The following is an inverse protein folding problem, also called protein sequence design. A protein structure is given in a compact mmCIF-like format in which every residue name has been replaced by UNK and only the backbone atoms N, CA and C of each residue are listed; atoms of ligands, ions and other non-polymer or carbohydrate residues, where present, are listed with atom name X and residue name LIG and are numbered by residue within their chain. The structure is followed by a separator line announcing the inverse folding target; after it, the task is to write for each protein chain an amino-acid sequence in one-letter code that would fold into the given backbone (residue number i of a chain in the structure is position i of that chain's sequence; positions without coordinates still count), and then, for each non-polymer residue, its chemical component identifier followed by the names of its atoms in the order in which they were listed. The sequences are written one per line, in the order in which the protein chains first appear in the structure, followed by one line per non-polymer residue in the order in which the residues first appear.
data_IF_551158101666
#
_entry.id   IF_551158101666
#
_cell.length_a   1.000
_cell.length_b   1.000
_cell.length_c   1.000
_cell.angle_alpha   90.00
_cell.angle_beta   90.00
_cell.angle_gamma   90.00
#
_symmetry.space_group_name_H-M   'P 1'
#
loop_
_entity.id
_entity.type
_entity.pdbx_description
1 polymer ?
#
# COMPACT_ATOMS: atom_id res chain seq x y z
N UNK A 1 17.34 -11.52 -10.26
CA UNK A 1 16.74 -10.13 -10.17
C UNK A 1 15.58 -10.55 -10.45
N UNK A 2 14.28 -9.46 -9.56
CA UNK A 2 12.89 -9.76 -9.82
C UNK A 2 12.40 -8.21 -9.97
N UNK A 3 11.84 -7.81 -10.76
CA UNK A 3 11.29 -5.87 -11.36
C UNK A 3 9.51 -5.64 -10.69
N UNK A 4 9.21 -4.70 -10.69
CA UNK A 4 7.53 -4.66 -10.07
C UNK A 4 7.74 -3.13 -11.28
N UNK A 5 7.45 -3.31 -13.12
CA UNK A 5 7.34 -2.48 -13.34
C UNK A 5 6.18 -1.53 -13.56
N UNK A 6 4.94 -2.52 -13.18
CA UNK A 6 3.79 -1.71 -13.21
C UNK A 6 3.60 -0.60 -11.44
N UNK A 7 4.60 -1.05 -10.66
CA UNK A 7 4.67 -0.14 -9.53
C UNK A 7 3.89 1.70 -9.94
N UNK A 8 2.98 2.55 -9.46
CA UNK A 8 3.15 3.60 -9.85
C UNK A 8 1.90 3.99 -10.86
N UNK A 9 1.92 3.18 -11.56
CA UNK A 9 0.55 2.55 -12.37
C UNK A 9 -0.65 1.67 -12.44
N UNK A 10 -0.47 1.29 -10.77
CA UNK A 10 -1.06 0.43 -10.82
C UNK A 10 -1.81 0.23 -9.12
N UNK A 11 -3.15 1.36 -9.33
CA UNK A 11 -2.95 1.59 -7.79
C UNK A 11 -2.26 3.01 -6.95
N UNK A 12 -2.73 3.47 -5.98
CA UNK A 12 -2.50 4.54 -5.15
C UNK A 12 -1.31 4.05 -4.40
N UNK A 13 -1.34 4.57 -3.09
CA UNK A 13 0.49 4.56 -2.11
C UNK A 13 0.01 3.44 -1.45
N UNK A 14 -1.23 3.37 -0.58
CA UNK A 14 -1.66 1.65 -0.12
C UNK A 14 -1.86 0.64 -1.25
N UNK A 15 -1.50 0.78 -1.71
CA UNK A 15 -0.89 -1.14 -2.87
C UNK A 15 0.16 -0.63 -3.67
N UNK A 16 0.89 0.68 -3.55
CA UNK A 16 2.07 0.60 -3.73
C UNK A 16 2.81 -0.16 -2.67
N UNK A 17 2.60 0.19 -1.72
CA UNK A 17 3.10 -0.22 -0.25
C UNK A 17 3.05 -1.54 -0.26
N UNK A 18 1.94 -2.36 -0.74
CA UNK A 18 1.92 -3.75 -0.45
C UNK A 18 2.75 -3.98 -1.99
N UNK A 19 2.66 -3.82 -2.80
CA UNK A 19 3.16 -4.22 -4.43
C UNK A 19 4.73 -4.05 -3.63
N UNK A 20 5.70 -3.28 -3.06
CA UNK A 20 6.71 -3.02 -2.59
C UNK A 20 7.03 -4.07 -2.14
N UNK A 21 6.37 -3.73 -0.65
CA UNK A 21 6.75 -5.03 0.54
C UNK A 21 6.77 -6.58 0.30
N UNK A 22 5.80 -6.78 -0.90
CA UNK A 22 5.59 -8.12 -1.45
C UNK A 22 6.51 -8.33 -2.58
N UNK A 23 7.48 -7.48 -3.24
CA UNK A 23 8.24 -7.76 -4.53
C UNK A 23 9.25 -8.13 -3.52
N UNK A 24 10.28 -6.91 -1.99
CA UNK A 24 11.02 -7.11 -1.51
C UNK A 24 10.98 -8.79 -0.80
N UNK A 25 10.01 -8.95 -0.20
CA UNK A 25 9.67 -10.34 0.46
C UNK A 25 9.43 -11.59 -0.07
N UNK A 26 9.38 -11.36 -1.60
CA UNK A 26 9.64 -12.64 -2.18
C UNK A 26 11.46 -12.67 -2.79
N UNK A 27 11.64 -11.28 -3.12
CA UNK A 27 13.09 -11.31 -3.25
C UNK A 27 14.02 -11.87 -2.38
N UNK A 28 13.56 -11.29 -1.12
CA UNK A 28 14.45 -12.25 0.29
C UNK A 28 14.18 -13.16 0.36
N UNK A 29 13.03 -13.90 0.22
CA UNK A 29 13.02 -15.62 0.06
C UNK A 29 13.87 -16.30 -0.62
N UNK A 30 13.93 -15.99 -1.95
CA UNK A 30 14.59 -16.13 -2.62
C UNK A 30 16.15 -16.12 -2.82
N UNK A 31 16.45 -15.01 -2.55
CA UNK A 31 18.28 -14.00 -1.70
C UNK A 31 18.13 -13.68 -3.84
N UNK A 32 16.87 -12.85 -4.17
CA UNK A 32 17.32 -12.47 -5.14
C UNK A 32 17.11 -10.47 -4.92
N UNK A 33 18.40 -9.80 -5.83
CA UNK A 33 18.36 -8.97 -6.17
C UNK A 33 16.34 -8.40 -6.30
N UNK A 34 15.99 -7.48 -6.46
CA UNK A 34 14.91 -6.52 -6.61
C UNK A 34 15.04 -5.02 -7.19
N UNK A 35 14.06 -4.39 -7.84
CA UNK A 35 13.92 -3.34 -8.44
C UNK A 35 12.63 -3.08 -8.52
N UNK A 36 12.00 -1.61 -8.55
CA UNK A 36 10.98 -0.97 -8.73
C UNK A 36 11.10 0.16 -10.06
N UNK A 37 10.21 0.25 -10.80
CA UNK A 37 9.65 1.23 -11.58
C UNK A 37 10.03 2.26 -11.02
N UNK A 38 10.06 3.73 -11.27
CA UNK A 38 10.04 5.27 -11.02
C UNK A 38 9.11 5.55 -11.82
N UNK A 39 7.71 6.30 -11.43
CA UNK A 39 7.73 7.11 -12.71
C UNK A 39 6.56 7.77 -12.13
N UNK A 40 7.20 9.42 -12.23
CA UNK A 40 7.16 10.96 -11.26
C UNK A 40 5.81 11.37 -11.86
N UNK A 41 5.56 10.98 -13.40
CA UNK A 41 4.48 11.93 -14.14
C UNK A 41 3.15 11.29 -14.29
N UNK A 42 1.85 12.36 -13.07
CA UNK A 42 0.81 11.21 -13.12
C UNK A 42 0.13 11.09 -14.64
N UNK A 43 -0.53 9.67 -14.53
CA UNK A 43 -1.47 9.37 -15.92
C UNK A 43 -3.00 9.13 -15.29
N UNK A 44 -3.57 9.38 -16.06
CA UNK A 44 -5.53 8.99 -15.64
C UNK A 44 -5.63 8.00 -16.13
N UNK A 45 -6.09 7.06 -15.20
CA UNK A 45 -5.91 5.26 -15.63
C UNK A 45 -7.53 5.32 -16.39
N UNK A 46 -7.91 6.39 -16.43
CA UNK A 46 -9.71 6.86 -17.56
C UNK A 46 -10.64 6.42 -16.74
N UNK A 47 -10.65 6.47 -14.79
CA UNK A 47 -11.36 6.40 -14.27
C UNK A 47 -11.65 7.19 -12.93
N UNK A 48 -10.57 8.11 -13.33
CA UNK A 48 -10.71 9.28 -12.49
C UNK A 48 -9.36 9.86 -11.90
N UNK A 49 -8.69 8.44 -11.62
CA UNK A 49 -7.48 8.46 -10.81
C UNK A 49 -6.31 8.84 -11.90
N UNK A 50 -5.17 10.07 -10.86
CA UNK A 50 -3.89 10.27 -11.68
C UNK A 50 -2.72 9.31 -10.56
N UNK A 51 -2.17 8.13 -11.79
CA UNK A 51 -1.53 7.39 -10.98
C UNK A 51 -0.26 7.55 -11.04
N UNK A 52 0.61 7.74 -10.04
CA UNK A 52 2.53 7.79 -10.19
C UNK A 52 2.98 7.07 -8.81
N UNK A 53 4.27 7.24 -8.99
CA UNK A 53 5.11 6.53 -7.88
C UNK A 53 4.93 7.63 -6.95
N UNK A 54 4.37 7.24 -5.65
CA UNK A 54 4.10 7.98 -4.41
C UNK A 54 4.89 7.42 -3.57
N UNK A 55 5.16 6.21 -3.35
CA UNK A 55 5.94 6.08 -2.15
C UNK A 55 7.09 6.65 -1.70
N UNK A 56 8.12 7.40 -2.62
CA UNK A 56 9.10 8.53 -2.26
C UNK A 56 8.61 9.88 -2.07
N UNK A 57 7.21 9.97 -2.25
CA UNK A 57 7.29 11.34 -0.91
C UNK A 57 6.35 11.19 -0.05
N UNK A 58 6.20 9.88 0.43
CA UNK A 58 6.13 9.63 1.73
C UNK A 58 7.63 8.79 2.47
N UNK A 59 8.48 8.23 1.76
CA UNK A 59 9.14 7.35 2.92
C UNK A 59 10.53 7.29 2.06
N UNK A 60 11.87 7.13 2.96
CA UNK A 60 12.98 7.37 2.37
C UNK A 60 13.69 5.94 2.06
N UNK A 61 12.71 5.24 1.03
CA UNK A 61 13.23 4.05 0.40
C UNK A 61 14.66 4.44 -0.32
N UNK A 62 15.55 2.95 0.61
CA UNK A 62 16.99 2.72 -0.41
C UNK A 62 16.36 1.33 -1.21
N UNK A 63 16.11 1.73 -2.59
CA UNK A 63 15.80 0.54 -3.94
C UNK A 63 16.04 1.76 -4.71
N UNK A 64 16.87 0.09 -6.05
CA UNK A 64 17.26 0.60 -7.28
C UNK A 64 15.81 0.85 -7.69
N UNK A 65 15.85 1.58 -8.91
CA UNK A 65 15.00 2.42 -9.47
C UNK A 65 15.38 1.98 -10.80
N UNK A 66 13.79 2.03 -12.07
CA UNK A 66 14.17 1.53 -12.99
C UNK A 66 12.98 0.46 -13.83
N UNK A 67 12.97 0.52 -15.38
CA UNK A 67 12.49 -0.60 -15.77
C UNK A 67 13.58 -1.78 -16.02
N UNK A 68 12.29 -3.17 -15.66
CA UNK A 68 13.36 -4.19 -15.74
C UNK A 68 12.84 -5.17 -17.31
N UNK A 69 13.59 -5.06 -17.96
CA UNK A 69 13.31 -5.92 -19.33
C UNK A 69 13.31 -7.50 -18.80
N UNK A 70 12.56 -8.31 -18.59
CA UNK A 70 11.77 -9.18 -18.32
C UNK A 70 10.24 -9.98 -18.37
N UNK A 71 9.97 -11.20 -18.57
CA UNK A 71 9.25 -11.39 -18.84
C UNK A 71 7.92 -10.87 -17.37
N UNK A 72 6.80 -10.95 -17.86
CA UNK A 72 5.50 -10.48 -17.01
C UNK A 72 5.21 -11.72 -16.16
N UNK A 73 4.94 -12.01 -14.70
CA UNK A 73 4.73 -12.88 -13.74
C UNK A 73 3.59 -12.41 -13.04
N UNK A 74 1.99 -12.63 -12.98
CA UNK A 74 1.50 -12.03 -13.00
C UNK A 74 0.72 -12.82 -12.21
N UNK A 75 -0.18 -12.13 -10.27
CA UNK A 75 -0.53 -12.58 -9.55
C UNK A 75 -1.74 -13.30 -9.97
N UNK A 76 -1.92 -14.94 -9.47
CA UNK A 76 -3.03 -15.34 -9.87
C UNK A 76 -4.33 -15.08 -9.18
N UNK A 77 -4.44 -15.34 -7.78
CA UNK A 77 -5.56 -15.31 -7.15
C UNK A 77 -4.97 -13.81 -5.94
N UNK A 78 -6.57 -13.34 -5.74
CA UNK A 78 -6.09 -12.08 -4.58
C UNK A 78 -5.98 -12.43 -3.78
N UNK A 79 -5.90 -13.67 -2.83
CA UNK A 79 -5.40 -14.44 -1.63
C UNK A 79 -4.04 -14.64 -1.63
N UNK A 80 -3.04 -14.97 -0.63
CA UNK A 80 -2.11 -15.76 -0.32
C UNK A 80 -1.50 -16.65 -1.45
N UNK A 81 -0.75 -16.87 -2.17
CA UNK A 81 -0.44 -17.89 -3.12
C UNK A 81 0.39 -18.74 -2.91
N UNK A 82 0.49 -19.70 -1.87
CA UNK A 82 1.69 -20.25 -1.69
C UNK A 82 2.75 -20.72 -2.77
N UNK A 83 2.15 -21.32 -3.53
CA UNK A 83 2.97 -21.81 -4.37
C UNK A 83 3.88 -20.67 -5.44
N UNK A 84 2.84 -19.92 -5.47
CA UNK A 84 3.83 -18.21 -6.28
C UNK A 84 5.03 -18.07 -5.11
N UNK A 85 4.73 -18.11 -4.00
CA UNK A 85 5.65 -17.21 -3.31
C UNK A 85 6.81 -18.57 -3.19
N UNK A 86 6.46 -19.62 -3.14
CA UNK A 86 7.65 -20.89 -2.76
C UNK A 86 8.31 -20.84 -4.48
N UNK A 87 7.93 -20.96 -5.50
CA UNK A 87 8.21 -21.04 -6.50
C UNK A 87 8.84 -19.75 -7.64
N UNK A 88 8.46 -18.79 -7.18
CA UNK A 88 8.79 -17.53 -7.70
C UNK A 88 10.11 -17.41 -8.85
N UNK A 89 9.75 -17.74 -9.87
CA UNK A 89 11.45 -17.62 -10.61
C UNK A 89 12.21 -16.45 -10.39
N UNK A 90 13.36 -16.83 -10.68
CA UNK A 90 14.20 -15.12 -11.20
C UNK A 90 14.07 -14.54 -12.43
N UNK A 91 14.51 -13.61 -12.76
CA UNK A 91 14.63 -12.92 -13.89
C UNK A 91 13.03 -12.40 -14.57
N UNK A 92 12.18 -12.21 -13.61
CA UNK A 92 10.57 -11.96 -13.81
C UNK A 92 10.54 -10.72 -13.31
N UNK A 93 8.98 -9.47 -14.40
CA UNK A 93 8.52 -8.43 -13.53
C UNK A 93 7.46 -9.01 -13.34
N UNK A 94 7.00 -8.85 -11.69
CA UNK A 94 5.72 -8.66 -11.37
C UNK A 94 4.67 -7.93 -11.73
N UNK A 95 3.26 -8.35 -11.52
CA UNK A 95 2.32 -7.49 -11.32
C UNK A 95 1.20 -7.90 -10.98
N UNK A 96 0.39 -7.30 -10.44
CA UNK A 96 -0.68 -7.73 -9.14
C UNK A 96 -0.98 -6.69 -8.11
N UNK A 97 -1.90 -6.93 -7.42
CA UNK A 97 -1.74 -6.13 -6.14
C UNK A 97 -1.34 -6.66 -4.64
N UNK A 98 -0.77 -8.11 -4.91
CA UNK A 98 -0.29 -9.27 -3.63
C UNK A 98 -0.87 -8.03 -2.28
N UNK A 99 -2.15 -8.46 -2.21
CA UNK A 99 -2.81 -7.56 -0.79
C UNK A 99 -2.55 -8.01 0.45
N UNK A 100 -1.84 -9.19 1.10
CA UNK A 100 -1.70 -10.06 2.14
C UNK A 100 -0.01 -9.94 2.52
N UNK A 101 -0.12 -9.51 4.06
CA UNK A 101 0.90 -9.54 4.96
C UNK A 101 1.72 -11.06 4.53
N UNK A 102 1.46 -12.08 3.87
CA UNK A 102 2.37 -12.96 4.17
C UNK A 102 3.19 -13.08 3.12
N UNK A 103 2.93 -12.09 2.22
CA UNK A 103 4.26 -12.41 1.05
C UNK A 103 5.45 -11.51 1.84
N UNK A 104 6.01 -10.40 3.33
CA UNK A 104 6.97 -10.13 3.16
C UNK A 104 6.40 -10.41 5.37
N UNK A 105 5.49 -11.46 5.83
CA UNK A 105 6.08 -11.18 7.06
C UNK A 105 7.09 -11.76 7.77
N UNK A 106 7.63 -12.42 7.14
CA UNK A 106 9.30 -12.98 7.68
C UNK A 106 10.24 -11.67 7.59
N UNK A 107 9.74 -10.65 6.80
CA UNK A 107 10.90 -9.48 6.78
C UNK A 107 9.97 -8.40 7.80
N UNK A 108 8.96 -8.53 8.13
CA UNK A 108 8.18 -7.20 8.87
C UNK A 108 8.79 -6.44 9.49
N UNK A 109 10.20 -6.36 10.29
CA UNK A 109 10.81 -5.53 10.74
C UNK A 109 11.68 -4.41 9.94
N UNK A 110 12.32 -5.14 9.15
CA UNK A 110 12.56 -4.19 7.83
C UNK A 110 11.79 -3.24 6.78
N UNK A 111 10.24 -4.01 6.98
CA UNK A 111 9.09 -3.22 6.18
C UNK A 111 8.74 -2.40 6.90
N UNK A 112 8.47 -2.03 8.35
CA UNK A 112 8.40 -1.49 8.79
C UNK A 112 9.45 -0.18 8.84
N UNK A 113 10.82 -0.30 8.74
CA UNK A 113 11.91 0.39 8.76
C UNK A 113 11.21 1.20 7.71
N UNK A 114 11.40 0.21 6.17
CA UNK A 114 11.42 0.85 5.30
C UNK A 114 9.81 2.05 4.82
N UNK A 115 8.88 1.57 5.63
CA UNK A 115 7.77 2.74 5.90
C UNK A 115 7.46 3.85 6.63
N UNK A 116 8.92 3.92 7.46
CA UNK A 116 8.79 5.07 8.48
C UNK A 116 8.45 6.38 7.46
N UNK A 117 8.09 7.07 8.07
CA UNK A 117 7.44 8.42 7.15
C UNK A 117 8.31 9.79 7.28
N UNK A 118 8.55 10.28 6.42
CA UNK A 118 9.65 11.41 6.42
C UNK A 118 9.20 12.51 7.31
N UNK A 119 10.40 12.86 8.05
CA UNK A 119 10.11 13.92 8.94
C UNK A 119 9.29 14.95 8.78
N UNK A 120 9.01 15.60 8.02
CA UNK A 120 8.27 16.89 7.62
C UNK A 120 6.94 16.57 7.12
N UNK A 121 6.69 15.16 7.07
CA UNK A 121 4.91 14.68 7.23
C UNK A 121 4.69 13.79 8.63
N UNK A 122 5.74 13.44 9.50
CA UNK A 122 5.57 12.52 11.07
C UNK A 122 5.81 13.63 11.66
N UNK A 123 6.34 14.97 11.63
CA UNK A 123 6.34 15.55 12.94
C UNK A 123 5.40 16.56 12.98
N UNK A 124 4.69 17.09 12.18
CA UNK A 124 3.46 17.62 12.37
C UNK A 124 1.96 16.78 12.79
N UNK A 125 2.08 15.58 12.51
CA UNK A 125 1.29 14.50 12.57
C UNK A 125 1.44 14.05 14.17
N UNK A 126 2.59 13.92 14.69
CA UNK A 126 2.76 13.58 16.27
C UNK A 126 2.59 15.17 17.02
N UNK A 127 2.62 16.02 16.57
CA UNK A 127 2.13 17.42 17.24
C UNK A 127 0.71 17.44 17.36
N UNK A 128 0.10 16.78 16.25
CA UNK A 128 -1.31 17.05 16.38
C UNK A 128 -1.91 16.09 17.03
N UNK A 129 -1.26 14.66 17.14
CA UNK A 129 -2.16 13.87 17.91
C UNK A 129 -1.72 13.72 19.17
N UNK A 130 -0.39 14.13 20.01
CA UNK A 130 0.07 14.68 21.46
C UNK A 130 -1.02 15.46 21.65
N UNK A 131 -2.34 16.69 21.19
CA UNK A 131 -2.61 17.79 22.05
C UNK A 131 -4.07 16.56 22.09
N UNK A 132 -4.35 15.19 21.18
CA UNK A 132 -5.69 14.77 21.19
C UNK A 132 -5.88 13.43 22.50
N UNK A 133 -6.31 13.92 23.52
CA UNK A 133 -6.30 12.84 24.74
C UNK A 133 -7.36 11.56 24.30
N UNK A 134 -6.34 10.57 24.49
CA UNK A 134 -7.36 9.41 24.00
C UNK A 134 -7.83 8.88 22.46
N UNK A 135 -6.76 9.08 21.07
CA UNK A 135 -8.05 9.33 20.06
C UNK A 135 -7.85 8.13 19.10
N UNK A 136 -9.29 8.27 18.69
CA UNK A 136 -10.15 7.61 17.80
C UNK A 136 -10.13 8.01 16.51
N UNK A 137 -9.14 6.93 15.24
CA UNK A 137 -9.17 7.44 14.23
C UNK A 137 -10.68 6.48 13.75
N UNK A 138 -11.21 7.93 12.39
CA UNK A 138 -12.20 7.27 11.78
C UNK A 138 -12.43 7.22 10.69
N UNK A 139 -11.93 6.53 9.51
CA UNK A 139 -11.94 7.01 8.00
C UNK A 139 -13.52 6.71 7.64
N UNK A 140 -13.82 7.59 6.87
CA UNK A 140 -15.15 8.31 5.95
C UNK A 140 -14.44 8.17 4.39
N UNK A 141 -14.83 7.02 3.68
CA UNK A 141 -14.08 6.97 2.28
C UNK A 141 -15.66 7.20 1.58
N UNK A 142 -15.81 7.81 0.92
CA UNK A 142 -16.92 8.49 0.02
C UNK A 142 -16.42 8.56 -1.78
N UNK A 143 -15.85 9.66 -2.17
CA UNK A 143 -15.71 9.86 -3.56
C UNK A 143 -15.64 9.07 -4.24
N UNK A 144 -14.65 8.46 -4.95
CA UNK A 144 -14.73 7.14 -5.56
C UNK A 144 -15.40 6.02 -5.53
N UNK A 145 -15.61 5.90 -3.79
CA UNK A 145 -16.78 4.96 -3.75
C UNK A 145 -18.10 5.29 -4.05
N UNK A 146 -18.41 6.59 -3.92
CA UNK A 146 -19.63 7.12 -4.31
C UNK A 146 -20.77 6.82 -5.77
N UNK A 147 -19.51 6.85 -6.45
CA UNK A 147 -19.74 6.91 -7.94
C UNK A 147 -19.49 5.50 -8.46
N UNK A 148 -18.61 4.37 -7.68
CA UNK A 148 -18.48 3.06 -7.70
C UNK A 148 -19.30 2.32 -7.05
N UNK A 149 -20.45 2.43 -6.81
CA UNK A 149 -21.01 1.79 -5.40
C UNK A 149 -21.58 0.98 -5.54
N UNK A 150 -21.66 0.28 -6.61
CA UNK A 150 -21.82 -0.86 -7.17
C UNK A 150 -20.65 -2.54 -6.92
N UNK A 151 -19.20 -1.32 -7.02
CA UNK A 151 -18.73 -2.78 -6.38
C UNK A 151 -17.85 -2.00 -5.12
N UNK A 152 -18.08 -0.81 -4.73
CA UNK A 152 -17.07 -0.22 -3.62
C UNK A 152 -18.74 0.61 -2.92
N UNK A 153 -19.33 -0.12 -1.87
CA UNK A 153 -20.22 0.30 -1.56
C UNK A 153 -20.26 1.44 -0.41
N UNK A 154 -20.40 2.70 0.10
CA UNK A 154 -19.51 3.30 0.41
C UNK A 154 -20.57 2.91 2.63
N UNK A 155 -19.78 2.90 3.09
CA UNK A 155 -20.01 2.80 4.56
C UNK A 155 -21.43 3.41 5.36
N UNK A 156 -22.69 3.03 5.95
CA UNK A 156 -23.86 3.91 6.25
C UNK A 156 -23.32 4.59 7.40
N UNK A 157 -24.42 5.36 7.89
CA UNK A 157 -23.83 5.97 9.09
C UNK A 157 -24.40 5.15 10.53
N UNK A 158 -25.29 4.32 10.16
CA UNK A 158 -25.28 3.24 10.89
C UNK A 158 -23.90 2.19 11.39
N UNK A 159 -23.19 2.23 10.23
CA UNK A 159 -22.36 1.38 10.81
C UNK A 159 -21.69 1.71 11.42
N UNK A 160 -20.99 3.64 10.80
CA UNK A 160 -20.10 4.19 12.17
C UNK A 160 -20.48 4.56 13.07
N UNK A 161 -22.05 4.80 13.33
CA UNK A 161 -22.43 4.57 14.80
C UNK A 161 -22.45 3.36 15.30
N UNK A 162 -22.04 2.01 14.73
CA UNK A 162 -22.25 0.68 15.40
C UNK A 162 -20.40 0.45 15.66
N UNK A 163 -19.81 0.86 14.98
CA UNK A 163 -18.35 1.07 15.19
C UNK A 163 -18.04 2.16 16.11
N UNK A 164 -18.21 2.93 16.34
CA UNK A 164 -18.06 4.07 17.29
C UNK A 164 -18.49 3.43 18.64
N UNK A 165 -19.21 2.63 18.81
CA UNK A 165 -20.09 2.14 20.44
C UNK A 165 -19.19 1.55 20.70
N UNK A 166 -18.09 0.54 20.43
CA UNK A 166 -17.22 -0.27 20.84
C UNK A 166 -15.92 0.34 20.97
N UNK A 167 -15.86 1.66 21.48
CA UNK A 167 -15.02 2.38 22.22
C UNK A 167 -16.04 3.56 23.49
N UNK A 168 -14.92 3.70 24.31
CA UNK A 168 -16.24 4.53 25.12
C UNK A 168 -15.92 5.87 25.13
N UNK A 169 -17.55 5.93 25.82
CA UNK A 169 -17.86 7.31 25.21
C UNK A 169 -17.23 9.11 25.24
N UNK A 170 -16.32 8.55 25.95
CA UNK A 170 -15.60 10.20 25.99
C UNK A 170 -14.23 9.99 25.02
N UNK A 171 -14.15 8.99 24.42
CA UNK A 171 -13.04 9.39 23.01
C UNK A 171 -12.83 10.53 22.04
N UNK A 172 -12.23 10.73 22.07
CA UNK A 172 -11.77 11.96 20.98
C UNK A 172 -12.11 10.75 19.64
N UNK A 173 -12.79 11.76 18.90
CA UNK A 173 -12.91 11.04 17.08
C UNK A 173 -12.11 11.58 16.51
N UNK A 174 -10.89 11.48 15.84
CA UNK A 174 -10.67 12.51 14.55
C UNK A 174 -10.78 11.61 12.97
N UNK A 175 -11.67 12.72 12.35
CA UNK A 175 -12.43 12.12 10.97
C UNK A 175 -11.82 12.55 10.14
N UNK A 176 -11.55 11.46 9.09
CA UNK A 176 -10.79 11.26 8.21
C UNK A 176 -11.70 10.99 6.64
N UNK A 177 -11.44 12.13 6.04
CA UNK A 177 -12.29 11.72 4.43
C UNK A 177 -11.52 12.26 2.88
#
# INVERSE_FOLDING_TARGET
MIGFNALGRMGRLANQMFQYASLKGIATRHGYDYMIAYHPDAVDDGIGNMLRTELFDSFNLKVQTGLFNAPTLSERVHNFDQQFFDECPDNVTLWGYFQTEKYFKHIEDEIREDFTFKDDILAPCKEMIEEVENPVALHVRRTDYVTNSANHPPCTLDYYKKALSYFEAHRNVIVFS
#
